data_IF_921347702483
#
_entry.id   IF_921347702483
#
_cell.length_a   1.000
_cell.length_b   1.000
_cell.length_c   1.000
_cell.angle_alpha   90.00
_cell.angle_beta   90.00
_cell.angle_gamma   90.00
#
_symmetry.space_group_name_H-M   'P 1'
#
loop_
_entity.id
_entity.type
_entity.pdbx_description
1 polymer ?
#
# COMPACT_ATOMS: atom_id res chain seq x y z
N UNK A 1 5.49 14.16 -12.62
CA UNK A 1 5.74 12.81 -11.28
C UNK A 1 7.31 12.90 -11.48
N UNK A 2 7.83 12.71 -12.79
CA UNK A 2 9.53 12.65 -12.41
C UNK A 2 9.92 13.75 -11.47
N UNK A 3 9.48 14.89 -11.61
CA UNK A 3 10.03 16.47 -11.20
C UNK A 3 9.70 15.85 -9.46
N UNK A 4 8.62 15.35 -8.82
CA UNK A 4 8.30 15.49 -7.84
C UNK A 4 9.00 14.64 -7.05
N UNK A 5 8.98 13.54 -7.84
CA UNK A 5 9.89 12.34 -7.34
C UNK A 5 11.55 12.67 -7.00
N UNK A 6 11.85 13.72 -7.37
CA UNK A 6 13.13 13.77 -7.62
C UNK A 6 13.86 15.06 -6.68
N UNK A 7 12.84 15.95 -6.45
CA UNK A 7 12.01 16.43 -4.97
C UNK A 7 12.50 15.74 -3.58
N UNK A 8 11.66 14.83 -3.96
CA UNK A 8 11.14 13.62 -2.47
C UNK A 8 11.51 12.17 -2.06
N UNK A 9 12.15 12.10 -3.24
CA UNK A 9 12.73 10.41 -2.83
C UNK A 9 13.41 10.46 -1.77
N UNK A 10 14.56 10.77 -1.83
CA UNK A 10 15.17 11.08 -0.27
C UNK A 10 14.60 11.72 0.80
N UNK A 11 13.46 12.22 0.87
CA UNK A 11 13.03 12.92 2.49
C UNK A 11 12.98 12.11 3.45
N UNK A 12 12.80 11.00 3.03
CA UNK A 12 12.91 10.05 4.40
C UNK A 12 14.53 9.63 5.17
N UNK A 13 15.79 10.41 4.23
CA UNK A 13 17.30 10.19 4.91
C UNK A 13 17.07 11.10 6.02
N UNK A 14 16.05 12.34 6.47
CA UNK A 14 16.38 13.15 7.59
C UNK A 14 16.18 12.39 9.13
N UNK A 15 15.17 11.55 8.63
CA UNK A 15 14.92 10.56 9.46
C UNK A 15 15.34 9.70 9.84
N UNK A 16 16.02 8.54 8.94
CA UNK A 16 16.45 7.72 9.11
C UNK A 16 18.31 7.84 8.69
N UNK A 17 18.92 9.12 8.93
CA UNK A 17 20.38 9.19 8.24
C UNK A 17 21.05 8.51 10.17
N UNK A 18 22.06 7.83 10.15
CA UNK A 18 22.66 7.08 11.08
C UNK A 18 24.20 6.84 10.63
N UNK A 19 24.89 7.36 11.88
CA UNK A 19 26.25 7.09 11.83
C UNK A 19 26.41 5.69 11.90
N UNK A 20 27.22 4.31 10.98
CA UNK A 20 27.26 3.56 11.47
C UNK A 20 28.68 3.02 10.24
N UNK A 21 29.37 1.76 11.61
CA UNK A 21 30.79 1.80 10.49
C UNK A 21 31.26 2.14 10.06
N UNK A 22 31.80 3.23 10.54
CA UNK A 22 32.81 4.71 10.18
C UNK A 22 31.77 5.13 8.73
N UNK A 23 30.41 5.38 8.59
CA UNK A 23 30.00 5.93 7.51
C UNK A 23 28.52 6.30 7.54
N UNK A 24 28.21 7.21 6.91
CA UNK A 24 26.32 7.53 7.10
C UNK A 24 25.85 6.78 6.24
N UNK A 25 24.68 6.22 6.85
CA UNK A 25 23.90 5.27 6.36
C UNK A 25 21.93 5.57 6.35
N UNK A 26 21.54 5.53 5.39
CA UNK A 26 20.21 6.10 5.48
C UNK A 26 19.12 4.50 5.34
N UNK A 27 19.61 3.49 5.61
CA UNK A 27 18.58 2.04 5.59
C UNK A 27 17.29 2.03 5.79
N UNK A 28 16.28 2.24 4.68
CA UNK A 28 14.45 1.99 5.25
C UNK A 28 14.39 3.47 5.24
N UNK A 29 15.12 4.39 3.96
CA UNK A 29 14.33 5.65 3.98
C UNK A 29 13.64 5.72 2.80
N UNK A 30 13.19 4.72 2.04
CA UNK A 30 12.46 5.33 1.18
C UNK A 30 11.13 4.62 1.37
N UNK A 31 11.07 3.72 2.45
CA UNK A 31 10.09 3.26 3.41
C UNK A 31 9.44 4.77 3.97
N UNK A 32 10.37 5.25 4.83
CA UNK A 32 9.98 6.38 5.67
C UNK A 32 9.73 7.65 5.30
N UNK A 33 10.00 7.59 3.79
CA UNK A 33 9.98 9.29 3.41
C UNK A 33 8.47 9.21 2.53
N UNK A 34 8.17 7.64 2.59
CA UNK A 34 6.81 7.81 2.03
C UNK A 34 5.16 8.51 2.90
N UNK A 35 5.10 8.70 4.04
CA UNK A 35 4.17 9.58 4.63
C UNK A 35 4.66 10.96 4.95
N UNK A 36 6.25 11.20 4.77
CA UNK A 36 6.67 12.62 4.50
C UNK A 36 5.83 13.25 3.22
N UNK A 37 6.46 12.31 1.87
CA UNK A 37 6.35 12.87 0.92
C UNK A 37 4.42 12.71 0.55
N UNK A 38 3.82 12.02 0.92
CA UNK A 38 2.42 12.06 1.11
C UNK A 38 1.80 13.20 1.69
N UNK A 39 2.35 13.86 2.88
CA UNK A 39 1.78 14.82 3.16
C UNK A 39 1.87 16.42 2.67
N UNK A 40 3.48 16.02 2.08
CA UNK A 40 3.95 17.35 0.96
C UNK A 40 3.09 17.25 0.03
N UNK A 41 2.42 16.45 -0.80
CA UNK A 41 1.98 16.00 -2.03
C UNK A 41 0.41 16.31 -1.84
N UNK A 42 0.05 15.94 -0.87
CA UNK A 42 -1.74 16.10 -0.12
C UNK A 42 -1.91 17.82 -0.08
N UNK A 43 -0.78 18.38 0.16
CA UNK A 43 -0.57 20.62 0.38
C UNK A 43 -1.03 20.85 -1.19
N UNK A 44 -0.78 20.08 -2.18
CA UNK A 44 -1.32 20.09 -3.36
C UNK A 44 -2.13 20.07 -4.34
N UNK A 45 -3.33 21.35 -4.43
CA UNK A 45 -4.49 20.91 -4.80
C UNK A 45 -4.17 20.60 -6.33
N UNK A 46 -3.31 21.07 -7.10
CA UNK A 46 -2.96 20.72 -8.77
C UNK A 46 -2.79 19.31 -8.91
N UNK A 47 -2.38 18.97 -8.02
CA UNK A 47 -1.81 17.02 -8.11
C UNK A 47 -3.54 15.95 -8.03
N UNK A 48 -3.53 15.89 -8.69
CA UNK A 48 -4.31 14.79 -9.16
C UNK A 48 -3.93 13.24 -8.07
N UNK A 49 -4.60 12.48 -7.56
CA UNK A 49 -4.51 11.34 -7.09
C UNK A 49 -3.62 10.57 -7.54
N UNK A 50 -3.60 10.31 -8.81
CA UNK A 50 -2.80 9.62 -9.96
C UNK A 50 -1.65 9.51 -9.98
N UNK A 51 -1.04 11.11 -9.77
CA UNK A 51 -0.32 11.76 -9.93
C UNK A 51 0.43 11.52 -8.77
N UNK A 52 -0.17 11.78 -7.76
CA UNK A 52 0.20 11.39 -6.20
C UNK A 52 0.80 10.23 -6.16
N UNK A 53 0.11 8.89 -5.87
CA UNK A 53 0.09 7.80 -6.08
C UNK A 53 1.42 7.05 -7.01
N UNK A 54 1.61 7.82 -8.16
CA UNK A 54 2.64 7.87 -9.04
C UNK A 54 4.43 8.18 -8.01
N UNK A 55 4.27 9.30 -8.17
CA UNK A 55 5.15 9.92 -7.25
C UNK A 55 5.65 9.27 -5.72
N UNK A 56 4.58 8.59 -5.10
CA UNK A 56 4.93 8.11 -4.03
C UNK A 56 5.35 6.06 -4.57
N UNK A 57 4.67 5.81 -5.33
CA UNK A 57 5.43 4.73 -5.84
C UNK A 57 7.21 5.07 -6.23
N UNK A 58 7.89 5.92 -6.79
CA UNK A 58 8.85 5.97 -6.81
C UNK A 58 9.46 6.59 -5.87
N UNK A 59 9.50 6.95 -4.76
CA UNK A 59 9.53 7.56 -3.64
C UNK A 59 10.03 6.20 -2.28
N UNK A 60 8.83 4.74 -2.64
CA UNK A 60 8.98 3.85 -2.25
C UNK A 60 9.97 2.94 -2.56
N UNK A 61 10.00 2.90 -4.17
CA UNK A 61 10.87 2.12 -4.63
C UNK A 61 12.26 2.24 -4.93
N UNK A 62 12.64 3.71 -4.88
CA UNK A 62 13.56 4.55 -6.10
C UNK A 62 14.91 3.39 -5.89
N UNK A 63 15.32 2.99 -4.64
CA UNK A 63 16.23 1.88 -4.26
C UNK A 63 16.38 0.35 -4.76
N UNK A 64 15.06 0.39 -5.46
CA UNK A 64 14.80 -0.96 -6.16
C UNK A 64 15.95 -1.67 -7.59
N UNK A 65 16.20 -0.30 -8.20
CA UNK A 65 16.74 -1.04 -9.47
C UNK A 65 18.39 -1.19 -9.00
N UNK A 66 19.03 -0.35 -7.76
CA UNK A 66 20.29 -0.56 -7.47
C UNK A 66 20.29 -1.83 -6.68
N UNK A 67 19.78 -2.20 -5.93
CA UNK A 67 19.34 -3.52 -5.67
C UNK A 67 19.13 -4.67 -6.67
N UNK A 68 18.58 -4.53 -7.13
CA UNK A 68 18.26 -5.36 -8.56
C UNK A 68 19.52 -6.01 -9.35
N UNK A 69 20.20 -4.98 -9.46
CA UNK A 69 21.51 -5.07 -10.24
C UNK A 69 22.60 -5.46 -9.16
N UNK A 70 22.90 -4.68 -8.23
CA UNK A 70 23.46 -5.28 -7.14
C UNK A 70 23.51 -7.24 -6.40
N UNK A 71 22.68 -7.45 -6.90
CA UNK A 71 22.18 -8.72 -5.76
C UNK A 71 21.80 -9.67 -7.27
N UNK A 72 21.79 -9.77 -8.35
CA UNK A 72 21.35 -10.05 -9.62
C UNK A 72 19.56 -10.61 -9.25
N UNK A 73 18.63 -9.75 -8.41
CA UNK A 73 17.37 -10.99 -8.71
C UNK A 73 16.49 -10.88 -9.54
N UNK A 74 15.91 -11.88 -9.40
CA UNK A 74 15.21 -12.51 -10.56
C UNK A 74 14.17 -11.51 -11.28
N UNK A 75 13.75 -12.54 -12.41
CA UNK A 75 12.92 -11.25 -13.33
C UNK A 75 11.49 -11.55 -12.51
N UNK A 76 11.46 -12.30 -11.66
CA UNK A 76 10.06 -12.65 -11.10
C UNK A 76 10.04 -11.53 -10.10
N UNK A 77 10.59 -11.44 -9.28
CA UNK A 77 10.63 -9.78 -8.49
C UNK A 77 10.65 -8.60 -9.23
N UNK A 78 11.20 -7.79 -10.12
CA UNK A 78 10.59 -7.11 -11.06
C UNK A 78 9.45 -7.21 -11.65
N UNK A 79 8.55 -8.26 -11.79
CA UNK A 79 7.75 -8.63 -12.30
C UNK A 79 6.65 -8.00 -11.22
N UNK A 80 6.65 -8.50 -10.12
CA UNK A 80 6.26 -8.42 -8.98
C UNK A 80 6.20 -7.18 -8.78
N UNK A 81 7.14 -6.35 -8.55
CA UNK A 81 7.50 -4.98 -8.25
C UNK A 81 6.37 -3.85 -9.47
N UNK A 82 6.49 -4.40 -10.53
CA UNK A 82 4.99 -4.18 -11.61
C UNK A 82 3.69 -4.12 -11.28
N UNK A 83 3.67 -5.15 -10.54
CA UNK A 83 2.07 -4.64 -9.58
C UNK A 83 1.85 -3.83 -8.78
N UNK A 84 2.93 -2.70 -8.05
CA UNK A 84 2.69 -1.92 -7.25
C UNK A 84 3.47 -0.70 -8.15
N UNK A 85 4.08 -0.18 -8.73
CA UNK A 85 4.23 1.18 -9.90
C UNK A 85 4.53 0.34 -11.25
N UNK A 86 5.08 1.68 -11.79
CA UNK A 86 5.06 2.12 -13.07
C UNK A 86 7.00 1.39 -13.37
N UNK A 87 7.17 0.56 -13.67
CA UNK A 87 8.46 -0.09 -14.07
C UNK A 87 9.14 1.24 -14.87
N UNK A 88 8.59 2.02 -16.03
CA UNK A 88 9.17 2.37 -17.07
C UNK A 88 9.47 4.03 -16.14
N UNK A 89 8.17 4.12 -15.28
CA UNK A 89 9.38 5.46 -14.72
C UNK A 89 9.59 5.68 -13.90
N UNK A 90 9.72 4.40 -12.66
CA UNK A 90 10.75 4.23 -11.77
C UNK A 90 12.54 3.94 -12.91
N UNK A 91 12.23 3.24 -13.79
CA UNK A 91 13.59 3.17 -14.22
C UNK A 91 14.48 3.94 -14.91
N UNK A 92 13.33 5.13 -15.69
CA UNK A 92 14.26 6.34 -15.89
C UNK A 92 13.96 7.42 -14.64
N UNK A 93 13.40 7.28 -13.66
CA UNK A 93 13.89 7.74 -12.26
C UNK A 93 15.23 7.29 -12.00
N UNK A 94 15.29 6.26 -12.25
CA UNK A 94 16.68 5.32 -11.42
C UNK A 94 18.32 6.20 -12.28
N UNK A 95 17.98 6.49 -13.57
CA UNK A 95 18.56 7.15 -14.26
C UNK A 95 19.72 8.65 -14.16
N UNK A 96 18.47 8.85 -14.01
CA UNK A 96 18.38 10.63 -13.17
C UNK A 96 19.24 10.81 -11.83
N UNK A 97 19.05 9.74 -10.93
CA UNK A 97 19.51 9.81 -9.52
C UNK A 97 21.02 9.22 -9.78
N UNK A 98 21.14 7.90 -10.91
CA UNK A 98 22.86 7.31 -11.08
C UNK A 98 23.40 8.57 -11.65
N UNK A 99 23.16 9.47 -12.72
CA UNK A 99 24.00 10.35 -13.33
C UNK A 99 23.96 11.79 -12.22
N UNK A 100 23.19 11.98 -11.01
CA UNK A 100 23.35 13.25 -10.41
C UNK A 100 24.21 12.74 -9.09
N UNK A 101 25.11 10.77 -9.16
CA UNK A 101 25.73 10.59 -7.99
C UNK A 101 27.14 10.79 -8.16
N UNK A 102 28.35 11.15 -7.60
CA UNK A 102 29.63 11.50 -7.33
C UNK A 102 29.82 10.28 -6.71
N UNK A 103 30.39 9.33 -7.80
CA UNK A 103 31.32 7.90 -7.31
C UNK A 103 32.57 7.42 -7.86
N UNK A 104 32.92 6.42 -7.42
CA UNK A 104 33.80 6.23 -8.17
C UNK A 104 33.62 5.14 -9.48
N UNK A 105 32.62 4.31 -8.93
CA UNK A 105 32.22 2.91 -9.50
C UNK A 105 31.09 3.68 -10.25
N UNK A 106 30.71 5.30 -10.51
CA UNK A 106 29.25 5.85 -11.17
C UNK A 106 29.46 5.16 -12.77
N UNK A 107 30.14 4.90 -13.44
CA UNK A 107 30.09 4.95 -15.16
C UNK A 107 29.95 3.47 -15.56
N UNK A 108 30.29 2.48 -14.16
CA UNK A 108 29.86 0.74 -14.33
C UNK A 108 28.84 1.07 -13.91
N UNK A 109 28.70 1.50 -13.14
CA UNK A 109 26.98 1.47 -12.57
C UNK A 109 26.19 1.74 -13.97
N UNK A 110 26.08 2.79 -13.75
CA UNK A 110 25.26 3.81 -14.93
C UNK A 110 25.13 2.44 -16.16
N UNK A 111 25.75 1.99 -16.61
CA UNK A 111 25.80 1.00 -17.82
C UNK A 111 24.83 -0.28 -17.26
N UNK A 112 25.06 -0.54 -16.17
CA UNK A 112 24.29 -1.70 -15.62
C UNK A 112 22.71 -0.93 -15.38
N UNK A 113 22.16 0.24 -15.14
CA UNK A 113 21.42 0.88 -14.92
C UNK A 113 20.63 1.12 -16.66
N UNK A 114 21.32 1.86 -16.91
CA UNK A 114 21.08 2.16 -18.61
C UNK A 114 20.54 0.64 -19.24
N UNK A 115 20.78 -0.82 -18.75
CA UNK A 115 20.82 -2.34 -19.22
C UNK A 115 18.93 -2.40 -18.38
N UNK A 116 19.06 -2.24 -17.09
CA UNK A 116 17.74 -2.20 -16.66
C UNK A 116 17.00 -1.35 -17.04
N UNK A 117 17.43 -0.11 -17.60
CA UNK A 117 16.19 0.71 -18.45
C UNK A 117 15.75 -0.14 -19.46
N UNK A 118 16.82 -0.31 -20.84
CA UNK A 118 16.14 -0.44 -22.13
C UNK A 118 16.18 -2.25 -22.11
N UNK A 119 16.11 -3.03 -21.10
CA UNK A 119 16.49 -4.26 -21.35
C UNK A 119 15.44 -4.96 -20.30
N UNK A 120 15.70 -5.01 -19.10
CA UNK A 120 14.93 -5.56 -17.96
C UNK A 120 13.65 -4.89 -17.59
N UNK A 121 13.58 -3.80 -18.13
CA UNK A 121 11.96 -2.97 -17.30
C UNK A 121 11.16 -3.34 -18.97
N UNK A 122 11.77 -3.15 -19.95
CA UNK A 122 10.74 -4.10 -20.95
C UNK A 122 10.57 -5.11 -21.24
N UNK A 123 11.56 -6.15 -21.35
CA UNK A 123 10.51 -7.44 -20.74
C UNK A 123 10.48 -7.94 -19.89
N UNK A 124 10.27 -7.34 -19.04
CA UNK A 124 9.23 -7.77 -17.69
C UNK A 124 7.92 -7.10 -18.04
N UNK A 125 7.44 -5.98 -18.54
CA UNK A 125 6.39 -5.71 -19.15
C UNK A 125 5.76 -5.87 -20.57
N UNK A 126 7.08 -6.83 -21.29
CA UNK A 126 6.06 -7.45 -22.29
C UNK A 126 5.91 -9.05 -21.53
N UNK A 127 6.57 -9.62 -21.23
CA UNK A 127 6.20 -11.11 -20.35
C UNK A 127 4.69 -10.85 -19.13
N UNK A 128 4.53 -9.86 -18.58
CA UNK A 128 3.73 -9.63 -17.51
C UNK A 128 2.87 -8.72 -17.79
N UNK A 129 2.80 -7.57 -18.54
CA UNK A 129 2.38 -6.08 -19.06
C UNK A 129 2.99 -5.01 -18.02
N UNK A 130 2.22 -4.14 -18.43
CA UNK A 130 2.75 -2.68 -17.67
C UNK A 130 1.75 -2.45 -16.68
N UNK A 131 1.83 -1.71 -15.69
CA UNK A 131 1.35 -1.34 -14.58
C UNK A 131 -0.14 -0.90 -14.66
N UNK A 132 -0.27 0.00 -15.57
CA UNK A 132 -1.55 0.76 -16.03
C UNK A 132 -2.59 -0.58 -16.69
N UNK A 133 -1.91 -1.91 -17.96
CA UNK A 133 -3.24 -2.53 -18.21
C UNK A 133 -2.74 -3.83 -16.84
N UNK A 134 -2.23 -3.86 -16.26
CA UNK A 134 -2.53 -4.84 -14.94
C UNK A 134 -3.56 -4.44 -13.98
N UNK A 135 -3.44 -2.84 -13.64
CA UNK A 135 -4.39 -2.74 -12.88
C UNK A 135 -6.21 -2.51 -13.30
N UNK A 136 -5.84 -2.35 -14.95
CA UNK A 136 -7.16 -2.41 -15.50
C UNK A 136 -7.47 -3.78 -15.89
N UNK A 137 -6.66 -4.91 -16.19
CA UNK A 137 -7.30 -6.37 -16.13
C UNK A 137 -7.65 -6.31 -14.46
N UNK A 138 -7.40 -6.53 -13.32
CA UNK A 138 -7.58 -6.65 -12.28
C UNK A 138 -8.56 -5.89 -11.86
N UNK A 139 -9.50 -4.45 -12.76
CA UNK A 139 -10.74 -3.79 -11.78
C UNK A 139 -11.47 -4.79 -12.41
N UNK A 140 -11.79 -5.81 -13.69
CA UNK A 140 -12.96 -6.49 -14.66
C UNK A 140 -12.76 -7.54 -13.98
N UNK A 141 -12.08 -8.06 -13.46
CA UNK A 141 -11.72 -9.48 -13.02
C UNK A 141 -12.60 -9.51 -11.47
N UNK A 142 -13.63 -11.29 -12.18
CA UNK A 142 -14.27 -10.96 -10.81
C UNK A 142 -14.08 -11.59 -9.11
N UNK A 143 -14.55 -11.77 -8.09
CA UNK A 143 -14.00 -11.67 -6.86
C UNK A 143 -13.25 -13.14 -6.44
N UNK A 144 -13.33 -14.17 -7.24
CA UNK A 144 -12.65 -15.18 -6.82
C UNK A 144 -11.13 -15.28 -7.74
N UNK A 145 -11.31 -14.64 -9.25
CA UNK A 145 -10.02 -14.12 -9.70
C UNK A 145 -9.18 -13.51 -9.09
N UNK A 146 -9.47 -12.12 -8.83
CA UNK A 146 -8.40 -11.44 -7.55
C UNK A 146 -8.30 -12.18 -6.29
N UNK A 147 -8.91 -13.34 -5.88
CA UNK A 147 -8.52 -13.89 -4.66
C UNK A 147 -7.43 -14.52 -5.08
N UNK A 148 -7.10 -15.33 -5.98
CA UNK A 148 -6.50 -16.02 -6.71
C UNK A 148 -5.19 -15.27 -7.01
N UNK A 149 -5.19 -14.57 -7.84
CA UNK A 149 -3.73 -13.38 -8.00
C UNK A 149 -3.12 -13.09 -6.57
N UNK A 150 -4.37 -11.96 -5.85
CA UNK A 150 -3.46 -11.54 -5.01
C UNK A 150 -2.81 -12.70 -3.59
N UNK A 151 -3.65 -14.63 -3.70
CA UNK A 151 -2.75 -15.01 -3.11
C UNK A 151 -1.60 -16.09 -3.82
N UNK A 152 -1.07 -16.12 -5.25
CA UNK A 152 0.00 -16.10 -5.96
C UNK A 152 0.66 -14.95 -5.64
N UNK A 153 0.30 -13.44 -5.31
CA UNK A 153 1.31 -12.54 -5.09
C UNK A 153 1.75 -12.63 -3.62
N UNK A 154 1.27 -12.58 -2.44
CA UNK A 154 0.98 -12.92 -1.40
C UNK A 154 2.22 -14.00 -1.07
N UNK A 155 2.07 -15.37 -1.51
CA UNK A 155 3.06 -16.20 -1.92
C UNK A 155 4.18 -16.41 -2.36
N UNK A 156 4.37 -15.43 -2.94
CA UNK A 156 5.44 -14.97 -3.86
C UNK A 156 5.39 -15.92 -4.90
N UNK A 157 4.24 -16.95 -5.19
CA UNK A 157 4.13 -17.62 -6.47
C UNK A 157 4.25 -16.76 -7.61
N UNK A 158 5.52 -16.57 -8.01
CA UNK A 158 5.59 -15.67 -9.69
C UNK A 158 4.88 -16.75 -11.11
N UNK A 159 5.26 -17.79 -10.96
CA UNK A 159 4.76 -19.06 -12.06
C UNK A 159 3.57 -19.09 -11.73
N UNK A 160 2.78 -19.33 -10.70
CA UNK A 160 1.10 -19.04 -10.65
C UNK A 160 0.59 -17.30 -10.86
N UNK A 161 1.36 -16.72 -10.98
CA UNK A 161 0.84 -15.34 -10.80
C UNK A 161 0.88 -15.06 -12.41
N UNK A 162 1.88 -14.95 -13.16
CA UNK A 162 1.80 -15.12 -14.59
C UNK A 162 0.81 -16.25 -15.29
N UNK A 163 0.44 -17.05 -15.15
CA UNK A 163 -0.89 -18.05 -15.16
C UNK A 163 -2.03 -17.55 -15.36
N UNK A 164 -2.64 -16.64 -14.19
CA UNK A 164 -3.16 -16.41 -13.82
C UNK A 164 -3.83 -15.10 -14.76
N UNK A 165 -2.84 -14.22 -14.93
CA UNK A 165 -2.94 -12.83 -15.36
C UNK A 165 -3.48 -12.98 -17.08
N UNK A 166 -3.01 -14.41 -17.31
CA UNK A 166 -3.17 -14.92 -18.89
C UNK A 166 -4.70 -15.62 -18.92
N UNK A 167 -5.16 -15.77 -17.73
CA UNK A 167 -5.95 -16.72 -17.79
C UNK A 167 -7.68 -16.10 -17.91
N UNK A 168 -8.36 -17.22 -18.50
CA UNK A 168 -10.02 -16.90 -18.60
C UNK A 168 -10.71 -16.64 -17.18
N UNK A 169 -11.33 -15.83 -16.76
CA UNK A 169 -12.28 -15.66 -15.80
C UNK A 169 -12.92 -17.26 -15.27
N UNK A 170 -12.72 -17.79 -14.66
CA UNK A 170 -13.72 -18.66 -14.10
C UNK A 170 -15.36 -18.22 -13.68
N UNK A 171 -16.20 -18.94 -13.90
CA UNK A 171 -17.60 -17.97 -13.97
C UNK A 171 -17.79 -18.33 -12.12
N UNK A 172 -18.11 -17.63 -11.30
CA UNK A 172 -18.32 -18.09 -9.69
C UNK A 172 -19.45 -17.69 -9.35
N UNK A 173 -20.14 -18.02 -7.73
CA UNK A 173 -20.78 -17.37 -7.45
C UNK A 173 -20.86 -16.06 -6.84
N UNK A 174 -21.39 -15.38 -6.78
CA UNK A 174 -21.83 -14.11 -6.16
C UNK A 174 -21.68 -14.03 -4.71
N UNK A 175 -20.72 -12.78 -3.87
CA UNK A 175 -20.54 -12.68 -2.92
C UNK A 175 -22.52 -12.64 -1.81
N UNK A 176 -23.54 -13.14 -2.61
CA UNK A 176 -24.50 -13.00 -1.94
C UNK A 176 -24.61 -11.55 -1.09
N UNK A 177 -24.28 -10.43 -2.01
CA UNK A 177 -24.52 -9.26 -1.37
C UNK A 177 -23.63 -8.80 0.15
N UNK A 178 -22.81 -10.13 0.24
CA UNK A 178 -22.23 -9.87 1.38
C UNK A 178 -20.31 -8.85 1.12
N UNK A 179 -20.44 -7.79 1.89
CA UNK A 179 -19.33 -6.91 1.73
C UNK A 179 -18.62 -6.47 3.15
N UNK A 180 -17.26 -6.28 3.14
CA UNK A 180 -16.68 -5.71 4.11
C UNK A 180 -16.24 -4.35 3.85
N UNK A 181 -16.12 -3.51 4.18
CA UNK A 181 -15.21 -1.92 4.06
C UNK A 181 -14.26 -2.08 5.13
N UNK A 182 -12.91 -1.58 4.57
CA UNK A 182 -11.77 -1.99 5.90
C UNK A 182 -11.42 -0.34 5.43
N UNK A 183 -11.99 0.56 6.65
CA UNK A 183 -11.41 1.66 6.43
C UNK A 183 -9.88 2.16 6.86
N UNK A 184 -8.74 2.49 6.25
CA UNK A 184 -7.83 3.04 6.77
C UNK A 184 -7.35 4.63 6.87
N UNK A 185 -6.98 4.76 7.83
CA UNK A 185 -6.41 6.39 7.96
C UNK A 185 -6.42 6.69 9.59
N UNK A 186 -5.12 7.95 9.58
CA UNK A 186 -5.42 7.95 10.80
C UNK A 186 -6.49 8.48 11.88
N UNK A 187 -5.83 8.28 13.09
CA UNK A 187 -7.38 9.16 14.19
C UNK A 187 -7.32 10.63 13.39
N UNK A 188 -8.93 11.56 13.46
CA UNK A 188 -9.22 12.24 12.88
C UNK A 188 -9.29 12.99 11.75
N UNK A 189 -9.35 11.42 10.65
CA UNK A 189 -9.07 11.50 8.91
C UNK A 189 -10.58 11.32 8.97
N UNK A 190 -11.60 11.85 9.65
CA UNK A 190 -12.72 12.19 9.07
C UNK A 190 -13.57 10.50 8.91
N UNK A 191 -12.76 9.31 9.13
CA UNK A 191 -13.08 7.78 8.97
C UNK A 191 -14.88 8.10 9.13
N UNK A 192 -15.01 7.94 10.47
CA UNK A 192 -16.73 7.65 11.38
C UNK A 192 -17.65 8.59 10.99
N UNK A 193 -17.12 9.60 9.96
CA UNK A 193 -18.02 10.52 10.10
C UNK A 193 -18.48 10.63 8.02
N UNK A 194 -17.58 10.20 7.44
CA UNK A 194 -17.65 9.37 6.25
C UNK A 194 -18.33 8.56 6.27
N UNK A 195 -18.22 7.55 6.86
CA UNK A 195 -19.33 5.93 7.40
C UNK A 195 -20.50 6.66 7.65
N UNK A 196 -20.84 7.29 8.77
CA UNK A 196 -21.73 7.88 9.27
C UNK A 196 -23.02 8.45 7.88
N UNK A 197 -22.29 9.42 7.08
CA UNK A 197 -23.42 9.61 6.15
C UNK A 197 -23.41 9.07 5.26
N UNK A 198 -22.58 8.19 4.11
CA UNK A 198 -22.90 7.74 3.13
C UNK A 198 -22.91 5.96 3.59
N UNK A 199 -22.61 5.51 4.59
CA UNK A 199 -23.51 3.95 4.97
C UNK A 199 -23.79 4.19 6.38
N UNK A 200 -24.82 4.85 7.10
CA UNK A 200 -25.90 5.04 8.05
C UNK A 200 -26.10 3.75 8.82
N UNK A 201 -26.36 2.38 7.95
CA UNK A 201 -27.21 1.83 8.59
C UNK A 201 -26.02 0.29 8.64
N UNK A 202 -24.51 0.74 8.14
CA UNK A 202 -23.53 -0.12 8.39
C UNK A 202 -23.24 -0.89 9.99
N UNK A 203 -23.26 -1.97 9.89
CA UNK A 203 -22.76 -2.28 11.08
C UNK A 203 -20.97 -2.43 11.13
N UNK A 204 -20.95 -0.84 12.24
CA UNK A 204 -19.14 -0.70 12.02
C UNK A 204 -18.70 -1.56 13.40
N UNK A 205 -17.54 -2.52 13.35
CA UNK A 205 -16.58 -3.05 14.10
C UNK A 205 -15.38 -2.34 14.01
N UNK A 206 -15.25 -1.88 15.60
CA UNK A 206 -13.63 -1.68 16.00
C UNK A 206 -12.58 -3.02 16.40
N UNK A 207 -12.15 -2.72 15.60
CA UNK A 207 -10.96 -3.55 15.60
C UNK A 207 -10.21 -4.01 16.84
N UNK A 208 -9.97 -2.70 17.39
CA UNK A 208 -9.29 -2.79 18.91
C UNK A 208 -10.86 -3.53 20.21
N UNK A 209 -11.62 -2.95 19.95
CA UNK A 209 -12.19 -4.02 21.24
C UNK A 209 -12.62 -5.22 20.80
N UNK A 210 -12.26 -6.17 19.66
CA UNK A 210 -11.68 -7.42 19.38
C UNK A 210 -10.08 -7.47 19.68
N UNK A 211 -9.32 -6.96 19.98
CA UNK A 211 -7.69 -7.19 20.72
C UNK A 211 -6.85 -7.12 20.14
N UNK A 212 -7.20 -6.33 18.39
CA UNK A 212 -6.85 -6.17 17.27
C UNK A 212 -5.96 -4.70 17.12
N UNK A 213 -6.10 -4.19 18.30
CA UNK A 213 -5.08 -3.09 18.59
C UNK A 213 -3.66 -2.74 18.07
N UNK A 214 -3.00 -2.11 17.65
CA UNK A 214 -1.78 -1.75 17.21
C UNK A 214 -0.89 -2.13 18.41
N UNK A 215 -1.35 -1.47 19.51
CA UNK A 215 -0.21 -2.08 20.84
C UNK A 215 -0.46 -3.50 21.56
N UNK A 216 -1.53 -4.42 20.47
CA UNK A 216 -1.61 -5.83 21.30
C UNK A 216 -0.66 -6.25 20.03
N UNK A 217 -0.77 -5.74 18.90
CA UNK A 217 -0.25 -6.37 17.84
C UNK A 217 1.28 -6.86 17.77
N UNK A 218 2.31 -6.88 18.85
CA UNK A 218 3.84 -6.97 18.60
C UNK A 218 4.43 -8.46 18.58
N UNK A 219 3.11 -9.58 19.33
CA UNK A 219 3.08 -10.87 18.86
C UNK A 219 2.55 -11.91 18.01
N UNK A 220 3.08 -12.00 17.04
CA UNK A 220 2.49 -12.97 16.03
C UNK A 220 2.02 -14.06 15.94
N UNK A 221 2.08 -14.50 16.85
CA UNK A 221 1.32 -15.59 17.80
C UNK A 221 -0.57 -15.67 18.32
N UNK A 222 -0.01 -14.34 19.23
CA UNK A 222 -1.32 -13.72 19.54
C UNK A 222 -2.03 -13.11 18.73
N UNK A 223 -1.83 -12.31 17.61
CA UNK A 223 -1.96 -11.95 16.42
C UNK A 223 -3.38 -12.79 15.77
N UNK A 224 -2.58 -14.20 15.49
CA UNK A 224 -3.27 -14.97 14.65
C UNK A 224 -3.96 -16.15 15.37
N UNK A 225 -3.50 -16.12 16.67
CA UNK A 225 -5.21 -16.47 17.37
C UNK A 225 -6.01 -15.63 17.25
N UNK A 226 -5.73 -14.35 17.78
CA UNK A 226 -6.80 -13.27 17.99
C UNK A 226 -7.49 -12.83 16.31
N UNK A 227 -6.96 -13.06 15.04
CA UNK A 227 -7.45 -13.25 14.04
C UNK A 227 -8.87 -14.52 13.65
N UNK A 228 -8.18 -15.58 14.37
CA UNK A 228 -9.03 -17.01 14.07
C UNK A 228 -10.53 -16.44 14.79
N UNK A 229 -10.21 -15.77 16.61
CA UNK A 229 -11.39 -15.39 17.08
C UNK A 229 -12.44 -14.71 16.32
N UNK A 230 -11.70 -13.16 15.48
CA UNK A 230 -12.57 -12.41 15.00
C UNK A 230 -12.92 -13.16 14.06
N UNK A 231 -12.48 -13.95 13.27
CA UNK A 231 -13.42 -14.49 11.79
C UNK A 231 -14.40 -15.33 12.29
N UNK A 232 -14.45 -15.79 13.69
CA UNK A 232 -15.85 -16.54 14.43
C UNK A 232 -16.94 -15.11 14.58
N UNK A 233 -16.60 -13.80 14.76
CA UNK A 233 -17.46 -12.57 15.21
C UNK A 233 -17.78 -12.46 13.71
N UNK A 234 -16.72 -12.25 12.82
CA UNK A 234 -16.80 -11.49 11.56
C UNK A 234 -18.04 -12.02 10.79
N UNK A 235 -17.94 -13.98 10.81
CA UNK A 235 -18.80 -15.00 9.89
C UNK A 235 -20.61 -14.45 10.22
N UNK A 236 -20.70 -13.88 12.07
CA UNK A 236 -21.28 -13.87 12.57
C UNK A 236 -22.33 -12.43 12.54
N UNK A 237 -21.48 -11.10 11.87
CA UNK A 237 -22.16 -9.87 12.06
C UNK A 237 -22.02 -10.23 10.58
N UNK A 238 -21.65 -10.34 8.97
CA UNK A 238 -21.85 -10.87 8.04
C UNK A 238 -23.17 -11.37 7.66
N UNK A 239 -23.45 -12.51 8.26
CA UNK A 239 -24.48 -12.90 8.53
C UNK A 239 -25.73 -12.58 8.89
N UNK A 240 -26.04 -11.64 9.46
CA UNK A 240 -26.71 -10.76 10.25
C UNK A 240 -26.83 -8.97 9.51
N UNK A 241 -25.59 -8.89 8.77
CA UNK A 241 -26.05 -7.62 8.32
C UNK A 241 -25.34 -7.68 6.88
N UNK A 242 -25.08 -8.82 6.35
CA UNK A 242 -24.23 -8.69 4.93
C UNK A 242 -23.06 -7.85 4.83
N UNK A 243 -23.49 -6.58 4.96
CA UNK A 243 -22.21 -5.60 5.19
C UNK A 243 -22.15 -4.93 6.18
N UNK A 244 -20.84 -4.87 6.66
CA UNK A 244 -19.62 -4.40 7.68
C UNK A 244 -18.42 -3.69 7.35
N UNK A 245 -18.54 -2.48 8.22
CA UNK A 245 -17.22 -1.50 8.29
C UNK A 245 -16.09 -2.34 9.19
N UNK A 246 -15.11 -2.62 9.07
CA UNK A 246 -14.46 -2.89 9.70
C UNK A 246 -13.10 -1.31 10.10
N UNK A 247 -12.92 -0.74 11.00
CA UNK A 247 -12.63 0.28 11.57
C UNK A 247 -10.90 -0.03 12.02
N UNK A 248 -10.29 0.01 11.69
CA UNK A 248 -9.15 -0.08 11.76
C UNK A 248 -7.91 1.21 12.13
N UNK A 249 -7.34 1.68 13.27
CA UNK A 249 -6.68 2.45 13.34
C UNK A 249 -5.03 1.99 13.00
N UNK A 250 -4.62 2.62 11.96
CA UNK A 250 -3.19 2.30 11.26
C UNK A 250 -2.69 1.13 10.94
N UNK A 251 -3.16 0.36 10.12
CA UNK A 251 -3.07 -1.25 10.45
C UNK A 251 -1.82 -0.77 9.31
N UNK A 252 -0.58 -1.49 9.72
CA UNK A 252 0.29 -1.92 8.84
C UNK A 252 0.58 -2.81 7.63
N UNK A 253 1.33 -3.05 6.65
CA UNK A 253 1.13 -3.77 5.61
C UNK A 253 1.08 -5.46 6.20
N UNK A 254 1.62 -5.91 6.59
CA UNK A 254 1.79 -7.35 7.41
C UNK A 254 0.51 -7.51 7.72
N UNK A 255 -0.31 -6.89 8.49
CA UNK A 255 -1.61 -7.21 9.11
C UNK A 255 -2.84 -7.18 8.55
N UNK A 256 -2.28 -5.98 7.66
CA UNK A 256 -3.39 -5.77 6.22
C UNK A 256 -4.06 -7.16 5.43
N UNK A 257 -2.17 -7.66 5.01
CA UNK A 257 -2.64 -8.81 4.39
C UNK A 257 -3.25 -10.19 4.69
N UNK A 258 -2.39 -9.82 6.12
CA UNK A 258 -3.55 -11.40 6.94
C UNK A 258 -4.95 -10.90 7.13
N UNK A 259 -5.38 -9.96 7.74
CA UNK A 259 -7.06 -9.64 7.82
C UNK A 259 -6.76 -9.99 6.84
N UNK A 260 -7.29 -9.08 5.33
CA UNK A 260 -7.57 -9.35 4.12
C UNK A 260 -7.47 -10.80 3.60
N UNK A 261 -6.26 -11.47 4.20
CA UNK A 261 -6.52 -13.05 4.00
C UNK A 261 -7.48 -13.48 4.46
N UNK A 262 -7.41 -13.55 5.49
CA UNK A 262 -9.31 -13.76 6.52
C UNK A 262 -9.97 -13.52 5.85
N UNK A 263 -10.30 -12.46 5.79
CA UNK A 263 -11.91 -12.16 5.10
C UNK A 263 -12.06 -12.61 4.13
N UNK A 264 -11.16 -12.82 2.77
CA UNK A 264 -11.12 -13.53 1.41
C UNK A 264 -11.60 -14.66 1.83
N UNK A 265 -11.00 -16.07 3.27
CA UNK A 265 -11.95 -17.01 3.17
C UNK A 265 -13.19 -17.53 3.32
N UNK A 266 -14.14 -16.11 3.96
CA UNK A 266 -15.62 -15.47 4.31
C UNK A 266 -16.76 -15.64 2.73
N UNK A 267 -16.16 -15.84 1.09
CA UNK A 267 -17.00 -15.47 0.39
C UNK A 267 -17.54 -13.99 0.08
N UNK A 268 -16.73 -13.25 0.68
CA UNK A 268 -17.46 -11.67 0.56
C UNK A 268 -16.39 -10.78 -0.37
N UNK A 269 -16.71 -9.68 -0.46
CA UNK A 269 -16.29 -8.75 -1.11
C UNK A 269 -15.59 -7.76 0.10
N UNK A 270 -14.45 -7.34 -0.89
CA UNK A 270 -13.87 -6.33 0.53
C UNK A 270 -13.04 -4.91 -0.57
N UNK A 271 -13.68 -3.86 0.25
CA UNK A 271 -13.66 -2.81 -0.39
C UNK A 271 -12.43 -1.80 0.58
N UNK A 272 -11.25 -1.65 0.16
CA UNK A 272 -10.48 -0.64 0.96
C UNK A 272 -10.96 0.66 0.63
N UNK A 273 -11.35 1.53 2.14
CA UNK A 273 -11.19 2.66 2.34
C UNK A 273 -10.38 4.01 2.95
N UNK A 274 -9.71 4.41 1.97
CA UNK A 274 -8.47 5.22 2.25
C UNK A 274 -8.79 6.46 2.84
N UNK A 275 -8.55 6.88 3.83
CA UNK A 275 -8.40 8.63 4.11
C UNK A 275 -7.17 9.22 4.54
N UNK A 276 -7.05 10.07 3.61
CA UNK A 276 -5.97 11.00 3.92
C UNK A 276 -5.85 12.34 3.74
N UNK A 277 -5.73 12.92 4.55
CA UNK A 277 -5.44 14.51 5.02
C UNK A 277 -3.87 14.95 5.35
N UNK A 278 -3.80 16.05 5.14
CA UNK A 278 -2.42 16.86 5.59
C UNK A 278 -2.58 16.65 6.82
N UNK A 279 -0.79 16.59 7.73
CA UNK A 279 -0.93 15.95 9.05
C UNK A 279 -1.49 17.43 9.86
N UNK A 280 -1.13 18.38 9.53
CA UNK A 280 -1.47 19.83 10.28
C UNK A 280 -2.83 19.73 10.27
N UNK A 281 -3.75 19.29 8.76
CA UNK A 281 -5.43 18.62 9.11
C UNK A 281 -5.89 18.21 10.29
N UNK A 282 -5.29 17.15 10.34
CA UNK A 282 -5.67 16.07 11.41
C UNK A 282 -5.39 16.17 12.64
N UNK A 283 -4.66 17.05 12.95
CA UNK A 283 -3.83 18.10 14.26
C UNK A 283 -5.08 18.87 14.88
N UNK A 284 -5.09 19.70 13.69
CA UNK A 284 -6.49 20.68 13.43
C UNK A 284 -7.61 20.19 14.26
N UNK A 285 -8.10 19.13 13.72
CA UNK A 285 -9.57 18.86 13.69
C UNK A 285 -9.34 18.04 14.84
N UNK A 286 -8.66 17.52 15.41
CA UNK A 286 -8.42 16.17 16.57
C UNK A 286 -8.39 17.26 17.62
N UNK A 287 -7.82 18.41 18.07
CA UNK A 287 -8.27 19.49 18.92
C UNK A 287 -9.08 19.50 19.52
N UNK A 288 -10.17 18.99 18.44
CA UNK A 288 -11.87 19.90 18.72
C UNK A 288 -12.61 18.68 18.36
N UNK A 289 -12.19 17.47 18.59
CA UNK A 289 -12.49 16.11 18.75
C UNK A 289 -13.32 15.86 20.13
N UNK A 290 -14.31 15.01 20.94
CA UNK A 290 -14.75 14.56 21.48
C UNK A 290 -13.30 12.94 21.48
N UNK A 291 -13.05 13.16 22.71
CA UNK A 291 -11.71 12.16 23.04
C UNK A 291 -10.66 12.66 22.11
N UNK A 292 -10.20 13.89 22.48
CA UNK A 292 -8.81 14.16 21.91
C UNK A 292 -7.92 13.11 22.05
N UNK A 293 -6.99 12.72 20.97
CA UNK A 293 -5.65 12.46 21.14
C UNK A 293 -4.70 12.53 21.38
N UNK A 294 -3.52 12.15 22.30
CA UNK A 294 -2.08 13.02 22.10
C UNK A 294 -1.66 13.29 20.81
N UNK A 295 -1.48 14.40 20.87
CA UNK A 295 -0.98 15.31 19.30
C UNK A 295 0.39 14.31 18.74
N UNK A 296 1.19 13.42 19.53
CA UNK A 296 2.07 12.62 19.57
C UNK A 296 1.77 10.85 18.66
N UNK A 297 0.43 10.89 19.53
CA UNK A 297 -0.07 9.82 19.16
C UNK A 297 -0.52 9.71 17.46
N UNK A 298 -1.17 11.04 17.01
CA UNK A 298 -1.50 11.40 15.98
C UNK A 298 -0.23 11.18 14.44
N UNK A 299 1.08 11.80 15.46
CA UNK A 299 1.98 12.02 14.57
C UNK A 299 2.84 10.63 14.53
N UNK A 300 2.97 9.84 15.02
CA UNK A 300 3.46 8.02 15.34
C UNK A 300 2.49 7.42 14.31
N UNK A 301 1.21 7.37 14.17
CA UNK A 301 0.38 6.88 13.19
C UNK A 301 0.13 7.54 11.89
N UNK A 302 0.31 8.53 11.85
CA UNK A 302 1.07 8.86 10.03
C UNK A 302 2.10 9.13 9.90
N UNK A 303 3.37 8.75 11.02
CA UNK A 303 4.69 8.70 10.46
C UNK A 303 4.49 7.00 9.85
N UNK A 304 3.70 6.11 10.30
CA UNK A 304 3.85 4.76 10.15
C UNK A 304 3.11 3.99 8.90
N UNK A 305 1.82 5.28 8.58
CA UNK A 305 1.08 4.78 6.99
C UNK A 305 2.27 4.70 6.07
N UNK A 306 1.87 3.80 5.21
CA UNK A 306 2.83 3.26 3.77
C UNK A 306 1.96 3.25 2.41
N UNK A 307 1.93 2.49 1.70
CA UNK A 307 1.43 2.29 0.39
C UNK A 307 0.38 1.27 0.21
N UNK A 308 -0.75 1.27 0.04
CA UNK A 308 -1.97 0.32 -0.23
C UNK A 308 -1.70 -0.72 -1.69
N UNK A 309 -1.60 -1.81 -1.51
CA UNK A 309 -1.10 -2.55 -2.81
C UNK A 309 -2.80 -2.33 -3.56
N UNK A 310 -2.82 -2.25 -4.41
CA UNK A 310 -4.04 -2.22 -5.64
C UNK A 310 -5.01 -3.99 -5.59
N UNK A 311 -4.28 -4.90 -5.22
CA UNK A 311 -4.89 -6.03 -5.07
C UNK A 311 -5.30 -6.71 -3.45
N UNK A 312 -4.75 -5.83 -2.74
CA UNK A 312 -4.91 -5.83 -1.45
C UNK A 312 -5.97 -6.33 -1.09
N UNK A 313 -7.44 -5.24 -1.56
CA UNK A 313 -8.84 -6.07 -1.49
C UNK A 313 -8.92 -5.97 -3.63
N UNK A 314 -10.30 -6.31 -3.50
CA UNK A 314 -11.24 -6.33 -4.60
C UNK A 314 -11.89 -5.06 -5.16
N UNK A 315 -11.55 -4.25 -4.11
CA UNK A 315 -11.28 -2.59 -5.02
C UNK A 315 -10.63 -1.84 -3.53
N UNK A 316 -10.30 -0.96 -3.87
CA UNK A 316 -9.08 -0.08 -3.09
C UNK A 316 -9.63 1.71 -3.55
N UNK A 317 -10.19 2.10 -2.79
CA UNK A 317 -11.27 3.57 -3.20
C UNK A 317 -10.77 4.75 -2.03
N UNK A 318 -9.84 5.74 -2.99
CA UNK A 318 -9.50 6.90 -1.94
C UNK A 318 -10.57 7.65 -1.57
N UNK A 319 -10.90 7.78 -0.29
CA UNK A 319 -11.78 9.33 0.10
C UNK A 319 -11.36 10.64 0.00
N UNK A 320 -11.72 11.74 -0.90
CA UNK A 320 -11.53 13.17 -0.31
C UNK A 320 -12.14 13.73 1.03
N UNK A 321 -11.28 13.29 1.60
CA UNK A 321 -11.49 14.18 2.82
C UNK A 321 -11.70 15.97 2.50
N UNK A 322 -12.52 16.46 3.30
CA UNK A 322 -12.30 17.91 3.23
C UNK A 322 -11.59 18.06 3.93
N UNK A 323 -11.00 19.51 3.16
CA UNK A 323 -9.80 20.49 4.41
C UNK A 323 -10.20 20.57 5.61
#
# INVERSE_FOLDING_TARGET
VLYWAAVLHDIGKTRMTRFQDGRWRSPGHEKAGVPMAMDYLLRKPELSLEVREKVLGIVRWHGFPLHWIRHKRPLADLKRLGTWTDLRLLSIFAVFDFYGRICEDQVPLLKKIDHFQEVDTPRAEYEFGTFAALQERFSKWNLRHKNAVWNAFRLKDTVLLEKLIQADEAKTPPSFGKKVFLTLGPAASGKTAFLAENYPDLFRIDLAEHGLAESDLGNAFYESRKLVEFRHFLTVYLNRHRQVALDGRNLNEDFRRRLTGMVRDLNVEIEILVFRAPLESLLARDAHAEGVSKPDFIREMYAAQDLIHPWEAHQVTFVNTPN
#
